data_IF_670557877441
#
_entry.id   IF_670557877441
#
_cell.length_a   1.000
_cell.length_b   1.000
_cell.length_c   1.000
_cell.angle_alpha   90.00
_cell.angle_beta   90.00
_cell.angle_gamma   90.00
#
_symmetry.space_group_name_H-M   'P 1'
#
loop_
_entity.id
_entity.type
_entity.pdbx_description
1 polymer ?
#
# COMPACT_ATOMS: atom_id res chain seq x y z
N UNK A 1 -43.37 -19.63 6.44
CA UNK A 1 -42.97 -20.78 5.29
C UNK A 1 -42.20 -19.52 4.13
N UNK A 2 -40.67 -20.08 3.81
CA UNK A 2 -40.09 -19.16 2.90
C UNK A 2 -40.64 -19.55 1.59
N UNK A 3 -40.44 -18.67 0.52
CA UNK A 3 -40.93 -18.92 -1.09
C UNK A 3 -40.14 -17.91 -1.40
N UNK A 4 -39.53 -18.90 -2.43
CA UNK A 4 -38.45 -18.25 -3.34
C UNK A 4 -39.39 -18.16 -5.04
N UNK A 5 -39.72 -16.58 -5.37
CA UNK A 5 -39.62 -16.77 -6.66
C UNK A 5 -38.69 -17.35 -7.77
N UNK A 6 -39.27 -17.64 -8.88
CA UNK A 6 -38.39 -18.29 -9.92
C UNK A 6 -38.18 -16.73 -11.05
N UNK A 7 -37.14 -16.69 -10.91
CA UNK A 7 -36.62 -15.45 -12.39
C UNK A 7 -36.84 -15.41 -13.11
N UNK A 8 -37.27 -16.58 -13.78
CA UNK A 8 -37.50 -17.13 -15.69
C UNK A 8 -39.13 -16.82 -15.91
N UNK A 9 -39.71 -17.36 -14.82
CA UNK A 9 -41.53 -17.34 -14.74
C UNK A 9 -42.14 -16.29 -13.81
N UNK A 10 -41.65 -15.93 -12.78
CA UNK A 10 -41.59 -15.26 -11.81
C UNK A 10 -42.63 -15.72 -10.85
N UNK A 11 -43.07 -17.58 -10.71
CA UNK A 11 -43.71 -18.58 -10.24
C UNK A 11 -43.09 -18.29 -8.82
N UNK A 12 -44.07 -18.57 -7.46
CA UNK A 12 -43.20 -18.98 -5.95
C UNK A 12 -43.38 -20.35 -6.03
N UNK A 13 -41.91 -20.60 -5.38
CA UNK A 13 -41.99 -21.77 -5.40
C UNK A 13 -41.35 -22.53 -3.77
N UNK A 14 -41.85 -23.53 -3.48
CA UNK A 14 -41.03 -23.64 -1.86
C UNK A 14 -39.47 -23.98 -1.90
N UNK A 15 -38.82 -23.20 -0.50
CA UNK A 15 -38.23 -23.25 -0.46
C UNK A 15 -37.10 -24.49 -0.51
N UNK A 16 -36.10 -24.54 -1.28
CA UNK A 16 -35.10 -25.97 -1.21
C UNK A 16 -35.89 -27.03 -2.46
N UNK A 17 -36.45 -25.93 -3.65
CA UNK A 17 -36.98 -26.70 -4.93
C UNK A 17 -35.81 -27.16 -5.97
N UNK A 18 -35.37 -27.91 -6.41
CA UNK A 18 -34.25 -27.99 -7.26
C UNK A 18 -34.36 -27.50 -8.43
N UNK A 19 -35.92 -27.71 -9.71
CA UNK A 19 -36.57 -26.86 -10.41
C UNK A 19 -37.77 -26.22 -10.24
N UNK A 20 -38.32 -25.42 -11.44
CA UNK A 20 -39.47 -24.47 -11.29
C UNK A 20 -40.48 -25.27 -11.49
N UNK A 21 -41.76 -25.82 -10.69
CA UNK A 21 -42.36 -26.41 -10.99
C UNK A 21 -43.51 -26.17 -12.31
N UNK A 22 -43.03 -25.10 -12.73
CA UNK A 22 -44.36 -24.01 -13.69
C UNK A 22 -43.15 -24.23 -15.03
N UNK A 23 -42.33 -24.04 -15.44
CA UNK A 23 -41.45 -24.16 -16.34
C UNK A 23 -40.44 -24.98 -16.58
N UNK A 24 -39.96 -25.84 -15.52
CA UNK A 24 -38.70 -26.46 -15.72
C UNK A 24 -37.51 -26.00 -15.33
N UNK A 25 -37.13 -24.90 -15.40
CA UNK A 25 -35.97 -24.12 -15.18
C UNK A 25 -35.32 -24.33 -14.01
N UNK A 26 -33.88 -24.75 -13.94
CA UNK A 26 -33.19 -24.82 -12.48
C UNK A 26 -33.41 -23.96 -11.23
N UNK A 27 -34.17 -23.90 -10.40
CA UNK A 27 -33.81 -23.00 -9.75
C UNK A 27 -33.20 -22.39 -8.85
N UNK A 28 -32.42 -21.26 -8.74
CA UNK A 28 -31.88 -20.55 -8.40
C UNK A 28 -31.04 -20.51 -7.40
N UNK A 29 -31.13 -21.58 -6.84
CA UNK A 29 -30.23 -22.11 -5.40
C UNK A 29 -28.72 -21.91 -5.52
N UNK A 30 -28.28 -22.80 -6.73
CA UNK A 30 -26.82 -22.87 -6.71
C UNK A 30 -25.87 -22.39 -7.97
N UNK A 31 -26.63 -20.93 -9.09
CA UNK A 31 -26.19 -20.70 -9.83
C UNK A 31 -26.08 -19.00 -9.42
N UNK A 32 -24.63 -18.33 -9.64
CA UNK A 32 -24.38 -16.69 -9.22
C UNK A 32 -25.10 -16.24 -10.65
N UNK A 33 -25.64 -15.04 -10.02
CA UNK A 33 -25.48 -13.80 -10.91
C UNK A 33 -24.65 -13.63 -11.80
N UNK A 34 -24.61 -13.34 -13.34
CA UNK A 34 -23.65 -13.11 -14.20
C UNK A 34 -21.82 -12.86 -13.89
N UNK A 35 -20.80 -13.48 -14.06
CA UNK A 35 -19.46 -13.83 -13.59
C UNK A 35 -18.78 -12.36 -14.55
N UNK A 36 -19.46 -11.54 -15.19
CA UNK A 36 -19.20 -10.82 -15.70
C UNK A 36 -19.14 -9.83 -14.62
N UNK A 37 -19.89 -9.41 -13.40
CA UNK A 37 -19.72 -8.60 -12.19
C UNK A 37 -18.97 -8.72 -11.59
N UNK A 38 -19.10 -10.14 -10.81
CA UNK A 38 -17.54 -10.99 -9.93
C UNK A 38 -16.71 -10.92 -10.81
N UNK A 39 -15.84 -11.15 -12.16
CA UNK A 39 -14.75 -11.19 -12.99
C UNK A 39 -14.36 -9.79 -12.96
N UNK A 40 -15.49 -8.54 -13.29
CA UNK A 40 -15.06 -7.43 -13.19
C UNK A 40 -14.88 -6.93 -11.94
N UNK A 41 -15.54 -7.46 -10.97
CA UNK A 41 -15.32 -6.78 -9.69
C UNK A 41 -13.58 -7.43 -9.06
N UNK A 42 -13.28 -8.35 -9.39
CA UNK A 42 -12.34 -8.95 -9.53
C UNK A 42 -11.23 -9.11 -10.19
N UNK A 43 -11.48 -8.57 -11.51
CA UNK A 43 -10.22 -7.78 -12.37
C UNK A 43 -10.04 -6.56 -11.98
N UNK A 44 -11.53 -5.83 -11.28
CA UNK A 44 -11.12 -4.33 -10.93
C UNK A 44 -10.71 -4.55 -9.24
N UNK A 45 -10.63 -5.66 -8.67
CA UNK A 45 -10.12 -5.52 -7.32
C UNK A 45 -8.62 -6.51 -7.83
N UNK A 46 -8.87 -7.55 -8.36
CA UNK A 46 -7.52 -7.77 -8.81
C UNK A 46 -6.01 -6.62 -9.01
N UNK A 47 -6.66 -5.95 -9.34
CA UNK A 47 -5.62 -5.08 -9.83
C UNK A 47 -5.42 -4.25 -8.67
N UNK A 48 -6.28 -3.89 -7.31
CA UNK A 48 -5.99 -2.98 -6.15
C UNK A 48 -5.67 -3.51 -5.26
N UNK A 49 -5.05 -4.87 -4.85
CA UNK A 49 -5.27 -5.88 -3.74
C UNK A 49 -3.78 -5.62 -3.07
N UNK A 50 -2.63 -5.62 -4.48
CA UNK A 50 -0.99 -6.33 -3.67
C UNK A 50 -0.39 -4.89 -4.12
N UNK A 51 -0.68 -3.70 -4.45
CA UNK A 51 0.54 -2.98 -4.64
C UNK A 51 0.61 -1.85 -3.96
N UNK A 52 1.54 -1.88 -2.70
CA UNK A 52 2.08 -0.95 -1.78
C UNK A 52 3.13 -1.38 -0.97
N UNK A 53 4.13 -0.60 -1.69
CA UNK A 53 5.36 -1.07 -0.63
C UNK A 53 5.82 0.49 -0.49
N UNK A 54 4.76 1.33 0.65
CA UNK A 54 5.27 2.39 1.18
C UNK A 54 6.19 3.24 2.05
N UNK A 55 7.52 3.20 1.21
CA UNK A 55 8.88 3.36 2.84
C UNK A 55 9.15 5.27 2.29
N UNK A 56 8.85 5.41 1.16
CA UNK A 56 9.63 6.91 0.99
C UNK A 56 8.68 8.32 1.72
N UNK A 57 7.22 8.70 2.03
CA UNK A 57 7.06 9.42 2.17
C UNK A 57 7.49 10.16 3.65
N UNK A 58 8.18 9.08 4.95
CA UNK A 58 8.48 9.74 6.42
C UNK A 58 9.76 10.74 5.46
N UNK A 59 10.76 11.52 5.00
CA UNK A 59 11.67 11.95 5.07
C UNK A 59 11.08 13.61 4.49
N UNK A 60 10.36 13.58 3.98
CA UNK A 60 9.83 14.78 3.05
C UNK A 60 8.82 15.28 3.88
N UNK A 61 8.05 14.71 3.86
CA UNK A 61 6.82 14.90 5.38
C UNK A 61 7.46 15.89 7.20
N UNK A 62 8.60 14.98 7.52
CA UNK A 62 9.00 15.65 8.35
C UNK A 62 9.45 16.97 8.15
N UNK A 63 10.04 17.19 7.22
CA UNK A 63 11.13 18.73 7.00
C UNK A 63 11.05 19.48 6.56
N UNK A 64 9.34 19.43 5.78
CA UNK A 64 8.27 20.35 5.04
C UNK A 64 7.13 20.78 5.92
N UNK A 65 6.70 19.94 7.02
CA UNK A 65 5.47 20.55 7.68
C UNK A 65 6.03 21.63 9.06
N UNK A 66 7.38 20.93 8.91
CA UNK A 66 8.17 21.55 10.38
C UNK A 66 8.58 23.16 9.91
N UNK A 67 8.77 23.62 8.50
CA UNK A 67 9.29 25.10 8.22
C UNK A 67 8.48 26.01 8.26
N UNK A 68 6.92 25.38 7.69
CA UNK A 68 5.82 26.24 7.89
C UNK A 68 5.03 26.13 9.49
N UNK A 69 5.81 25.81 10.60
CA UNK A 69 5.26 25.77 11.90
C UNK A 69 6.42 26.36 13.06
N UNK A 70 7.57 26.54 12.71
CA UNK A 70 8.82 27.18 13.54
C UNK A 70 9.16 28.69 13.08
N UNK A 71 7.65 29.50 13.78
CA UNK A 71 8.10 31.36 13.95
C UNK A 71 9.41 31.61 14.22
N UNK A 72 10.18 30.93 14.61
CA UNK A 72 11.39 31.58 14.71
C UNK A 72 12.90 30.86 13.60
N UNK A 73 12.14 29.93 12.85
CA UNK A 73 13.10 29.36 11.62
C UNK A 73 12.53 30.32 10.48
N UNK A 74 11.39 30.60 10.65
CA UNK A 74 10.54 31.60 9.41
C UNK A 74 10.71 32.67 9.50
N UNK A 75 11.06 33.53 10.62
CA UNK A 75 11.69 34.83 11.15
C UNK A 75 12.92 34.82 10.88
N UNK A 76 13.84 34.08 10.83
CA UNK A 76 15.41 33.54 10.25
C UNK A 76 15.04 33.48 8.83
N UNK A 77 14.83 33.08 7.96
CA UNK A 77 14.13 32.75 6.68
C UNK A 77 13.78 33.83 6.22
N UNK A 78 12.91 34.84 6.51
CA UNK A 78 12.42 36.01 6.15
C UNK A 78 13.91 37.34 6.21
N UNK A 79 15.10 36.95 7.35
CA UNK A 79 16.01 37.70 7.60
C UNK A 79 17.27 37.94 7.08
N UNK A 80 17.63 36.29 6.27
CA UNK A 80 18.67 35.99 6.12
C UNK A 80 18.87 35.11 4.82
N UNK A 81 19.10 35.84 3.47
CA UNK A 81 19.46 35.62 2.72
C UNK A 81 19.86 34.42 2.17
N UNK A 82 21.43 33.52 3.37
CA UNK A 82 21.78 32.05 3.18
C UNK A 82 20.38 31.44 3.55
N UNK A 83 19.91 31.17 4.19
CA UNK A 83 19.25 30.76 5.32
C UNK A 83 17.93 30.65 3.87
N UNK A 84 17.34 31.59 3.38
CA UNK A 84 15.98 31.42 2.37
C UNK A 84 16.85 30.55 0.84
N UNK A 85 18.19 30.97 1.15
CA UNK A 85 18.40 30.05 0.18
C UNK A 85 18.59 27.90 0.26
N UNK A 86 19.14 27.82 1.16
CA UNK A 86 18.93 26.45 1.97
C UNK A 86 17.97 26.05 2.21
N UNK A 87 17.02 26.83 2.56
CA UNK A 87 15.09 26.43 2.49
C UNK A 87 14.55 25.79 1.70
N UNK A 88 14.76 27.13 0.56
CA UNK A 88 14.40 26.68 -0.87
C UNK A 88 15.32 25.60 -1.20
N UNK A 89 16.37 25.28 -1.45
CA UNK A 89 16.76 23.92 -1.78
C UNK A 89 16.17 23.00 -1.41
N UNK A 90 16.11 22.76 0.19
CA UNK A 90 15.19 21.66 0.76
C UNK A 90 14.08 21.63 0.37
N UNK A 91 12.92 22.62 0.04
CA UNK A 91 12.13 22.70 -0.92
C UNK A 91 11.74 21.94 -1.87
N UNK A 92 12.76 22.40 -2.72
CA UNK A 92 12.98 22.02 -4.06
C UNK A 92 13.36 20.42 -4.06
N UNK A 93 13.94 19.36 -3.37
CA UNK A 93 14.07 18.28 -3.18
C UNK A 93 12.90 17.75 -2.52
N UNK A 94 12.66 18.00 -1.42
CA UNK A 94 10.99 17.48 -1.00
C UNK A 94 10.38 17.40 -2.09
N UNK A 95 9.83 18.80 -3.12
CA UNK A 95 8.86 18.91 -3.54
C UNK A 95 9.02 17.68 -4.81
N UNK A 96 10.24 17.29 -5.03
CA UNK A 96 10.62 16.45 -6.03
C UNK A 96 10.59 14.84 -5.60
N UNK A 97 10.84 14.75 -4.65
CA UNK A 97 10.62 13.32 -4.36
C UNK A 97 9.21 12.93 -3.65
N UNK A 98 7.97 14.13 -3.34
CA UNK A 98 6.55 13.98 -3.26
C UNK A 98 5.99 13.50 -4.27
N UNK A 99 6.42 14.07 -5.35
CA UNK A 99 5.86 14.09 -7.01
C UNK A 99 6.28 12.68 -7.23
N UNK A 100 7.14 12.17 -7.05
CA UNK A 100 7.57 10.99 -7.59
C UNK A 100 7.35 9.83 -6.59
N UNK A 101 6.55 10.16 -5.50
CA UNK A 101 5.46 9.16 -4.84
C UNK A 101 4.50 9.25 -5.14
N UNK A 102 4.09 10.30 -5.72
CA UNK A 102 2.53 10.27 -6.12
C UNK A 102 2.46 10.06 -7.84
N UNK A 103 3.55 10.55 -8.53
CA UNK A 103 3.50 9.62 -9.59
C UNK A 103 3.17 8.35 -9.24
N UNK A 104 4.32 7.46 -8.90
CA UNK A 104 3.99 5.59 -8.39
C UNK A 104 3.08 5.58 -7.79
N UNK A 105 2.51 6.22 -7.10
CA UNK A 105 0.80 5.87 -6.30
C UNK A 105 -0.16 5.91 -7.66
N UNK A 106 -0.33 6.70 -8.63
CA UNK A 106 -1.23 7.07 -9.77
C UNK A 106 -0.43 6.03 -10.44
N UNK A 107 0.60 5.79 -10.71
CA UNK A 107 0.94 4.41 -11.86
C UNK A 107 0.23 3.25 -11.20
N UNK A 108 0.75 2.89 -9.94
CA UNK A 108 -0.50 1.68 -9.04
C UNK A 108 -1.64 1.79 -9.64
N UNK A 109 -2.50 3.08 -9.11
CA UNK A 109 -3.58 2.50 -9.29
C UNK A 109 -4.32 2.70 -11.10
N UNK A 110 -3.79 2.89 -11.72
CA UNK A 110 -3.70 2.93 -13.32
C UNK A 110 -3.46 1.85 -13.69
N UNK A 111 -3.51 0.65 -12.49
CA UNK A 111 -2.69 -0.86 -13.34
C UNK A 111 -1.26 -0.67 -13.61
N UNK A 112 -0.22 0.04 -13.62
CA UNK A 112 0.61 0.26 -14.39
C UNK A 112 2.07 -0.21 -13.17
N UNK A 113 2.35 -1.18 -13.62
CA UNK A 113 4.06 -1.97 -13.15
C UNK A 113 4.80 -1.21 -14.04
N UNK A 114 5.32 0.04 -13.92
CA UNK A 114 6.98 0.91 -14.34
C UNK A 114 7.77 0.39 -13.33
N UNK A 115 8.10 -0.61 -13.78
CA UNK A 115 9.64 -1.39 -13.34
C UNK A 115 10.60 0.14 -13.48
N UNK A 116 10.58 0.77 -13.33
CA UNK A 116 11.45 2.04 -13.88
C UNK A 116 12.91 1.59 -13.09
N UNK A 117 14.22 1.36 -13.68
CA UNK A 117 14.89 1.04 -13.41
C UNK A 117 15.51 2.68 -12.55
N UNK A 118 15.55 2.51 -11.31
CA UNK A 118 16.06 3.77 -10.60
C UNK A 118 17.39 3.97 -10.45
N UNK A 119 18.25 4.99 -10.84
CA UNK A 119 19.82 5.31 -10.70
C UNK A 119 20.27 4.37 -9.56
N UNK A 120 21.22 3.59 -9.84
CA UNK A 120 22.07 2.74 -8.35
C UNK A 120 22.42 3.79 -7.45
N UNK A 121 21.75 3.95 -5.97
CA UNK A 121 22.67 5.15 -5.36
C UNK A 121 24.18 4.97 -5.37
N UNK A 122 24.55 6.38 -5.72
CA UNK A 122 26.23 6.05 -5.32
C UNK A 122 27.04 4.68 -4.84
N UNK A 123 27.97 4.82 -4.86
CA UNK A 123 28.85 3.69 -4.36
C UNK A 123 29.12 3.72 -3.08
N UNK A 124 29.30 5.70 -2.55
CA UNK A 124 29.59 6.16 -1.63
C UNK A 124 28.50 7.15 -0.43
N UNK A 125 27.56 6.34 -0.53
CA UNK A 125 26.03 7.00 0.19
C UNK A 125 26.74 6.56 1.68
N UNK A 126 26.80 7.61 1.93
CA UNK A 126 27.38 8.39 3.45
C UNK A 126 26.35 8.24 4.60
N UNK A 127 27.25 6.86 4.88
CA UNK A 127 25.85 6.64 6.18
C UNK A 127 26.73 6.77 7.72
N UNK A 128 27.66 7.71 7.63
CA UNK A 128 28.89 8.66 8.23
C UNK A 128 27.48 9.75 9.82
N UNK A 129 27.47 9.93 10.58
CA UNK A 129 26.66 10.79 11.05
C UNK A 129 27.11 12.08 10.85
N UNK A 130 26.01 12.80 10.34
CA UNK A 130 26.75 14.18 10.40
C UNK A 130 27.13 14.96 10.90
N UNK A 131 27.72 16.14 10.92
CA UNK A 131 28.63 17.09 11.86
C UNK A 131 27.17 17.73 12.67
N UNK A 132 27.58 17.91 14.04
CA UNK A 132 26.23 19.16 14.23
C UNK A 132 26.36 20.25 14.02
N UNK A 133 25.55 20.96 13.40
CA UNK A 133 24.82 22.24 12.20
C UNK A 133 25.16 23.31 13.77
N UNK A 134 26.18 24.48 13.35
CA UNK A 134 26.41 25.12 14.30
C UNK A 134 25.34 26.37 14.06
N UNK A 135 24.25 26.66 12.62
CA UNK A 135 23.99 27.29 12.70
C UNK A 135 22.37 26.65 11.79
N UNK A 136 21.47 27.67 11.63
CA UNK A 136 19.77 27.09 10.62
C UNK A 136 20.60 26.85 9.19
N UNK A 137 21.26 27.76 8.70
CA UNK A 137 21.79 27.64 7.20
C UNK A 137 22.36 26.43 7.35
N UNK A 138 23.27 25.53 8.38
CA UNK A 138 23.77 24.30 8.28
C UNK A 138 23.02 23.56 8.53
N UNK A 139 21.77 23.18 9.12
CA UNK A 139 20.79 22.33 9.54
C UNK A 139 20.29 22.14 8.39
N UNK A 140 19.60 22.93 7.85
CA UNK A 140 18.72 23.02 6.86
C UNK A 140 19.67 22.50 5.70
N UNK A 141 20.63 22.52 4.93
CA UNK A 141 21.92 22.10 4.16
C UNK A 141 22.17 20.68 4.49
N UNK A 142 22.39 20.58 5.60
CA UNK A 142 22.68 19.02 6.61
C UNK A 142 21.07 18.27 5.94
N UNK A 143 20.16 18.70 6.44
CA UNK A 143 18.62 17.94 6.08
C UNK A 143 18.26 17.86 4.81
N UNK A 144 18.69 18.85 4.10
CA UNK A 144 18.96 18.35 2.46
C UNK A 144 19.32 17.24 2.03
N UNK A 145 20.76 17.24 2.57
CA UNK A 145 22.25 16.29 2.67
C UNK A 145 21.20 15.04 2.82
N UNK A 146 20.49 14.80 4.07
CA UNK A 146 20.07 13.38 4.56
C UNK A 146 18.87 12.85 4.03
N UNK A 147 17.64 14.00 3.41
CA UNK A 147 16.82 13.85 2.62
C UNK A 147 17.23 13.24 1.05
N UNK A 148 17.83 14.04 0.65
CA UNK A 148 18.50 13.33 -0.59
C UNK A 148 19.24 12.02 -0.68
N UNK A 149 19.97 11.68 0.00
CA UNK A 149 20.37 10.34 0.39
C UNK A 149 19.55 8.92 0.66
N UNK A 150 18.97 9.53 1.60
CA UNK A 150 18.18 8.65 1.70
C UNK A 150 16.84 8.02 0.97
N UNK A 151 16.35 9.48 0.32
CA UNK A 151 15.18 9.17 -0.56
C UNK A 151 15.71 8.87 -1.65
N UNK A 152 16.67 8.58 -2.30
CA UNK A 152 17.38 7.86 -3.30
C UNK A 152 17.69 6.48 -3.45
N UNK A 153 17.94 6.09 -1.68
CA UNK A 153 18.38 4.70 -1.83
C UNK A 153 17.01 3.64 -1.41
N UNK A 154 16.54 4.58 -0.89
CA UNK A 154 14.78 4.26 -0.45
C UNK A 154 14.28 4.07 -1.60
N UNK A 155 14.23 5.06 -2.98
CA UNK A 155 12.93 4.59 -4.30
C UNK A 155 13.97 3.40 -4.91
N UNK A 156 15.36 3.41 -4.60
CA UNK A 156 16.43 1.89 -5.18
C UNK A 156 15.81 0.65 -4.69
N UNK A 157 16.08 0.73 -3.61
CA UNK A 157 15.35 -0.93 -2.77
C UNK A 157 13.96 -0.98 -3.23
N UNK A 158 13.01 -0.16 -2.95
CA UNK A 158 11.95 -0.21 -2.95
C UNK A 158 11.71 -0.25 -4.97
N UNK A 159 12.11 -0.09 -5.83
CA UNK A 159 11.90 -0.50 -7.18
C UNK A 159 12.36 -2.41 -7.21
N UNK A 160 13.35 -2.37 -6.27
CA UNK A 160 13.47 -3.79 -6.33
C UNK A 160 12.77 -4.91 -5.77
N UNK A 161 12.02 -4.03 -4.80
CA UNK A 161 10.87 -5.01 -4.05
C UNK A 161 9.59 -4.98 -5.25
N UNK A 162 9.20 -3.88 -5.57
CA UNK A 162 8.11 -4.17 -6.60
C UNK A 162 8.20 -4.36 -7.50
N UNK A 163 9.59 -4.88 -8.38
CA UNK A 163 9.59 -5.84 -9.16
C UNK A 163 9.87 -7.14 -8.52
N UNK A 164 9.82 -7.38 -7.66
CA UNK A 164 9.92 -8.86 -6.97
C UNK A 164 8.58 -9.36 -7.14
N UNK A 165 8.22 -8.13 -6.46
CA UNK A 165 6.32 -8.83 -6.21
C UNK A 165 5.72 -8.67 -7.61
N UNK A 166 5.82 -8.30 -8.42
CA UNK A 166 5.15 -8.18 -9.97
C UNK A 166 5.50 -9.27 -10.37
N UNK A 167 6.96 -10.05 -10.11
CA UNK A 167 6.80 -11.42 -10.97
C UNK A 167 6.25 -12.61 -10.25
N UNK A 168 4.96 -12.18 -9.28
CA UNK A 168 4.84 -13.11 -8.40
C UNK A 168 3.17 -13.66 -9.06
N UNK A 169 2.86 -12.37 -9.92
CA UNK A 169 1.32 -12.61 -10.88
C UNK A 169 0.24 -12.74 -9.51
N UNK A 170 0.44 -12.12 -8.84
CA UNK A 170 -0.37 -12.16 -7.00
C UNK A 170 -2.21 -12.21 -7.80
N UNK A 171 -2.43 -11.24 -8.61
CA UNK A 171 -3.86 -11.20 -9.51
C UNK A 171 -4.43 -12.92 -10.05
N UNK A 172 -3.62 -13.41 -10.75
CA UNK A 172 -3.82 -15.01 -10.98
C UNK A 172 -3.92 -15.82 -9.68
N UNK A 173 -3.64 -15.48 -8.41
CA UNK A 173 -3.57 -16.79 -7.39
C UNK A 173 -4.63 -16.79 -6.46
N UNK A 174 -5.71 -16.24 -6.79
CA UNK A 174 -7.09 -16.59 -6.90
C UNK A 174 -7.94 -16.80 -8.17
N UNK A 175 -7.73 -16.98 -9.26
CA UNK A 175 -8.22 -17.02 -10.73
C UNK A 175 -8.91 -18.83 -10.36
N UNK A 176 -10.06 -18.52 -10.60
CA UNK A 176 -11.21 -19.56 -10.88
C UNK A 176 -10.63 -21.42 -11.08
N UNK A 177 -10.12 -21.27 -12.12
CA UNK A 177 -9.11 -22.57 -12.71
C UNK A 177 -7.94 -22.85 -11.62
N UNK A 178 -7.24 -21.95 -11.05
CA UNK A 178 -6.27 -22.46 -10.04
C UNK A 178 -6.66 -22.59 -8.41
N UNK A 179 -8.14 -22.34 -8.36
CA UNK A 179 -9.45 -22.88 -7.01
C UNK A 179 -9.59 -24.23 -7.49
N UNK A 180 -9.56 -24.78 -8.53
CA UNK A 180 -10.25 -26.36 -8.92
C UNK A 180 -9.15 -27.29 -9.22
N UNK A 181 -7.87 -26.56 -9.39
CA UNK A 181 -6.62 -27.43 -9.79
C UNK A 181 -5.62 -27.74 -8.73
N UNK A 182 -5.36 -29.05 -8.31
CA UNK A 182 -4.29 -28.80 -7.07
C UNK A 182 -3.14 -28.71 -7.53
N UNK A 183 -2.11 -28.28 -8.27
CA UNK A 183 -1.32 -27.46 -8.91
C UNK A 183 -1.24 -26.53 -8.76
N UNK A 184 -2.31 -25.77 -9.27
CA UNK A 184 -2.74 -23.97 -9.35
C UNK A 184 -2.76 -23.40 -7.46
N UNK A 185 -3.67 -24.75 -6.57
CA UNK A 185 -3.98 -24.22 -5.20
C UNK A 185 -2.38 -24.33 -4.72
N UNK A 186 -1.12 -25.06 -4.46
CA UNK A 186 -0.18 -25.34 -4.18
C UNK A 186 1.05 -24.22 -4.85
N UNK A 187 0.82 -24.37 -6.11
CA UNK A 187 1.33 -22.49 -6.24
C UNK A 187 0.83 -21.81 -5.79
N UNK A 188 -0.31 -20.95 -5.66
CA UNK A 188 -0.70 -19.84 -5.51
C UNK A 188 -0.36 -19.81 -3.12
N UNK A 189 -0.63 -20.88 -3.07
CA UNK A 189 -0.13 -20.91 -1.02
C UNK A 189 1.33 -20.54 -1.35
N UNK A 190 2.11 -21.21 -1.91
CA UNK A 190 3.86 -20.94 -2.48
C UNK A 190 3.89 -19.30 -2.63
N UNK A 191 3.28 -18.93 -3.88
CA UNK A 191 3.16 -17.16 -4.17
C UNK A 191 2.90 -16.68 -2.92
N UNK A 192 1.58 -16.89 -1.81
CA UNK A 192 1.33 -15.93 -1.00
C UNK A 192 2.61 -16.12 0.27
N UNK A 193 3.01 -17.19 0.88
CA UNK A 193 4.09 -17.16 1.49
C UNK A 193 5.07 -16.60 0.89
N UNK A 194 5.71 -16.68 -0.06
CA UNK A 194 6.69 -15.73 -0.72
C UNK A 194 6.31 -13.93 -0.55
N UNK A 195 5.19 -13.85 -1.00
CA UNK A 195 4.78 -12.31 -1.14
C UNK A 195 5.06 -11.65 0.67
N UNK A 196 4.33 -12.67 1.57
CA UNK A 196 4.47 -12.50 3.16
C UNK A 196 6.39 -12.10 3.60
N UNK A 197 7.10 -12.85 2.76
CA UNK A 197 8.57 -12.60 2.84
C UNK A 197 8.88 -11.36 2.77
N UNK A 198 8.51 -10.97 1.24
CA UNK A 198 8.77 -9.48 0.83
C UNK A 198 8.20 -8.21 1.77
N UNK A 199 6.66 -9.19 2.22
CA UNK A 199 6.31 -7.64 3.47
C UNK A 199 7.14 -7.98 4.67
N UNK A 200 7.19 -8.57 4.83
CA UNK A 200 8.08 -8.89 6.19
C UNK A 200 9.87 -8.13 5.78
N UNK A 201 10.63 -8.23 4.39
CA UNK A 201 11.57 -7.75 4.00
C UNK A 201 11.53 -6.45 4.27
N UNK A 202 10.39 -5.85 3.57
CA UNK A 202 10.13 -4.53 3.16
C UNK A 202 9.48 -3.61 4.29
N UNK A 203 9.26 -4.46 5.60
CA UNK A 203 8.80 -3.39 6.72
C UNK A 203 10.07 -3.62 7.69
N UNK A 204 10.79 -4.15 7.60
CA UNK A 204 12.51 -4.42 8.08
C UNK A 204 13.28 -3.61 7.81
N UNK A 205 13.43 -3.26 6.23
CA UNK A 205 13.76 -2.46 5.47
C UNK A 205 13.65 -0.98 5.97
N UNK A 206 11.98 -0.56 5.70
CA UNK A 206 11.81 0.54 6.31
C UNK A 206 11.58 0.91 7.76
N UNK A 207 12.12 0.30 8.99
CA UNK A 207 12.43 0.71 10.09
C UNK A 207 13.99 0.64 10.65
N UNK A 208 14.60 0.07 9.70
CA UNK A 208 16.25 0.10 9.78
C UNK A 208 16.22 1.56 9.32
N UNK A 209 15.53 2.15 8.23
CA UNK A 209 15.76 3.62 7.38
C UNK A 209 14.99 4.63 8.13
N UNK A 210 14.26 4.01 8.94
CA UNK A 210 13.63 5.24 9.99
C UNK A 210 14.69 5.30 11.20
N UNK A 211 15.04 4.25 11.53
CA UNK A 211 16.38 4.39 13.02
C UNK A 211 17.68 4.89 12.69
N UNK A 212 17.79 4.93 11.29
CA UNK A 212 19.23 5.74 10.31
C UNK A 212 18.85 6.92 10.15
N UNK A 213 17.38 7.39 9.83
CA UNK A 213 16.98 8.89 9.73
C UNK A 213 16.96 9.19 11.20
N UNK A 214 16.49 8.85 11.89
CA UNK A 214 16.70 9.41 13.27
C UNK A 214 18.04 9.89 14.03
N UNK A 215 19.05 8.84 14.10
CA UNK A 215 20.10 9.19 13.94
C UNK A 215 20.74 10.24 13.50
N UNK A 216 20.58 10.77 12.08
CA UNK A 216 21.10 11.41 11.75
C UNK A 216 20.21 12.99 11.81
N UNK A 217 19.14 12.62 12.22
CA UNK A 217 18.62 14.17 12.42
C UNK A 217 18.67 14.62 13.70
N UNK A 218 18.83 13.66 14.90
CA UNK A 218 19.19 13.82 15.80
C UNK A 218 20.71 14.48 15.90
N UNK A 219 21.63 13.72 15.52
CA UNK A 219 22.86 14.10 15.50
C UNK A 219 22.98 15.89 14.83
N UNK A 220 22.61 15.50 13.63
CA UNK A 220 22.49 17.00 13.33
C UNK A 220 22.06 18.32 13.57
N UNK A 221 21.11 17.33 14.19
CA UNK A 221 20.25 19.24 15.22
C UNK A 221 21.09 19.10 16.82
N UNK A 222 22.21 18.28 17.03
CA UNK A 222 22.34 18.42 18.17
C UNK A 222 23.14 19.70 18.96
N UNK A 223 23.84 20.39 17.73
CA UNK A 223 24.55 21.59 17.62
C UNK A 223 23.83 22.86 17.21
N UNK A 224 22.53 22.89 17.57
CA UNK A 224 22.04 23.79 17.05
C UNK A 224 21.05 24.97 18.22
N UNK A 225 21.02 25.79 18.72
CA UNK A 225 20.32 26.59 20.25
C UNK A 225 18.93 26.31 19.24
N UNK A 226 18.02 25.80 20.19
CA UNK A 226 16.90 25.97 20.06
C UNK A 226 16.09 25.05 18.94
N UNK A 227 17.06 23.96 19.20
CA UNK A 227 16.17 22.68 18.75
C UNK A 227 15.18 21.98 18.82
N UNK A 228 14.73 22.33 19.89
CA UNK A 228 13.70 21.54 20.58
C UNK A 228 12.45 22.07 19.48
N UNK A 229 12.15 22.71 18.94
CA UNK A 229 10.65 23.09 18.12
C UNK A 229 10.85 22.18 17.18
N UNK A 230 12.10 22.06 16.51
CA UNK A 230 12.40 21.35 15.41
C UNK A 230 12.16 20.02 15.60
N UNK A 231 12.87 19.54 16.25
CA UNK A 231 13.11 18.15 16.97
C UNK A 231 11.36 17.72 17.47
N UNK A 232 10.32 18.83 17.68
CA UNK A 232 9.33 18.32 17.93
C UNK A 232 8.39 18.07 17.06
N UNK A 233 8.82 18.81 15.88
CA UNK A 233 7.80 18.92 14.67
C UNK A 233 8.05 17.89 13.88
N UNK A 234 9.62 17.17 13.83
CA UNK A 234 10.25 15.71 13.24
C UNK A 234 9.20 14.76 13.86
N UNK A 235 9.47 14.71 15.18
CA UNK A 235 9.07 13.41 15.67
C UNK A 235 7.60 13.61 15.77
N UNK A 236 6.79 14.64 15.16
CA UNK A 236 5.49 14.38 15.56
C UNK A 236 4.92 14.24 13.89
N UNK A 237 5.72 14.69 12.72
CA UNK A 237 5.52 14.01 11.53
C UNK A 237 5.87 12.53 11.33
N UNK A 238 6.79 11.86 11.94
CA UNK A 238 7.30 10.75 12.61
C UNK A 238 6.31 10.14 12.24
N UNK A 239 5.39 10.10 13.89
CA UNK A 239 4.41 9.46 14.46
C UNK A 239 3.29 8.97 13.46
N UNK A 240 2.90 9.72 13.01
CA UNK A 240 1.93 10.17 12.12
C UNK A 240 2.00 9.05 10.73
N UNK A 241 3.34 9.22 10.58
CA UNK A 241 4.03 8.04 9.50
C UNK A 241 3.84 6.81 10.11
N UNK A 242 4.21 6.22 10.68
CA UNK A 242 4.97 4.88 11.27
C UNK A 242 3.47 4.25 11.16
N UNK A 243 2.37 5.29 12.09
CA UNK A 243 0.94 4.40 12.26
C UNK A 243 0.72 3.94 10.91
N UNK A 244 1.00 5.34 9.76
CA UNK A 244 0.05 4.23 8.33
C UNK A 244 0.89 3.19 8.09
N UNK A 245 2.19 2.90 7.91
CA UNK A 245 3.28 2.03 8.03
C UNK A 245 3.05 0.64 8.20
N UNK A 246 3.11 0.79 9.76
CA UNK A 246 1.89 -0.38 10.60
C UNK A 246 0.79 -0.70 10.40
N UNK A 247 -0.19 0.10 9.70
CA UNK A 247 -1.45 -0.10 9.60
C UNK A 247 -1.59 -0.69 7.85
N UNK A 248 -0.54 -0.44 7.12
CA UNK A 248 -0.32 -0.90 6.01
C UNK A 248 0.31 -2.64 6.06
N UNK A 249 1.42 -2.40 7.02
CA UNK A 249 1.74 -3.72 7.03
C UNK A 249 0.79 -5.05 7.48
N UNK A 250 -0.22 -3.84 8.84
CA UNK A 250 -1.05 -5.42 9.47
C UNK A 250 -2.15 -5.59 8.48
N UNK A 251 -2.51 -4.57 7.72
CA UNK A 251 -3.72 -5.29 6.27
C UNK A 251 -2.99 -5.91 5.64
N UNK A 252 -1.44 -5.65 5.06
CA UNK A 252 -1.46 -7.06 4.27
C UNK A 252 -1.23 -8.26 4.36
N UNK A 253 -0.88 -8.37 6.07
CA UNK A 253 -0.59 -9.36 6.62
C UNK A 253 -1.86 -10.13 6.61
N UNK A 254 -3.08 -9.73 7.01
CA UNK A 254 -4.93 -10.04 6.67
C UNK A 254 -4.84 -10.43 5.80
N UNK A 255 -4.61 -9.49 4.67
CA UNK A 255 -5.08 -10.09 3.22
C UNK A 255 -4.36 -11.23 2.58
N UNK A 256 -3.11 -11.33 2.92
CA UNK A 256 -1.82 -13.09 2.86
C UNK A 256 -3.20 -13.75 3.76
N UNK A 257 -3.76 -13.55 4.58
CA UNK A 257 -4.34 -14.78 5.68
C UNK A 257 -5.73 -15.04 4.94
N UNK A 258 -6.27 -14.12 4.64
CA UNK A 258 -7.47 -14.31 3.97
C UNK A 258 -7.67 -15.38 2.83
N UNK A 259 -6.36 -14.71 1.69
CA UNK A 259 -5.91 -15.34 0.65
C UNK A 259 -6.05 -16.66 1.01
N UNK A 260 -4.88 -16.55 1.53
CA UNK A 260 -4.70 -18.56 2.09
C UNK A 260 -5.77 -19.50 2.80
N UNK A 261 -6.37 -18.86 3.24
CA UNK A 261 -7.90 -19.48 4.19
C UNK A 261 -8.53 -19.97 2.44
N UNK A 262 -8.90 -19.01 1.62
CA UNK A 262 -9.43 -19.46 0.46
C UNK A 262 -8.86 -20.33 -0.40
N UNK A 263 -7.56 -20.57 -0.20
CA UNK A 263 -6.57 -21.49 -1.10
C UNK A 263 -7.17 -22.73 -0.16
N UNK A 264 -6.47 -22.40 0.90
CA UNK A 264 -7.02 -24.12 2.31
C UNK A 264 -8.72 -24.65 2.09
N UNK A 265 -9.38 -23.49 1.83
CA UNK A 265 -10.54 -24.21 1.55
C UNK A 265 -10.99 -24.86 0.28
N UNK A 266 -10.38 -24.23 -0.61
CA UNK A 266 -10.13 -24.56 -2.17
C UNK A 266 -9.38 -26.27 -2.07
N UNK A 267 -8.38 -26.31 -1.21
CA UNK A 267 -8.33 -28.00 -1.36
C UNK A 267 -8.57 -28.84 -0.13
N UNK A 268 -9.09 -28.29 0.95
CA UNK A 268 -10.03 -29.16 1.75
C UNK A 268 -11.34 -29.50 0.81
N UNK A 269 -11.62 -29.25 -0.77
CA UNK A 269 -12.57 -29.27 -1.30
C UNK A 269 -12.40 -29.42 -2.90
N UNK A 270 -11.33 -29.72 -2.84
CA UNK A 270 -10.36 -30.10 -4.25
C UNK A 270 -11.02 -31.92 -4.89
N UNK A 271 -12.26 -31.33 -6.05
CA UNK A 271 -12.79 -32.39 -6.88
C UNK A 271 -14.53 -32.01 -6.15
N UNK A 272 -14.63 -31.30 -5.10
CA UNK A 272 -16.27 -31.04 -4.87
C UNK A 272 -16.51 -29.27 -5.64
N UNK A 273 -15.54 -29.17 -5.92
CA UNK A 273 -16.09 -27.56 -7.23
C UNK A 273 -15.44 -28.00 -8.08
N UNK A 274 -16.07 -27.54 -8.98
CA UNK A 274 -15.78 -27.58 -10.65
C UNK A 274 -16.18 -26.19 -10.70
N UNK A 275 -15.48 -25.79 -11.98
CA UNK A 275 -15.54 -25.06 -13.42
C UNK A 275 -16.70 -25.58 -14.16
N UNK A 276 -17.64 -24.21 -14.06
CA UNK A 276 -18.48 -24.03 -15.14
C UNK A 276 -18.24 -22.56 -16.09
N UNK A 277 -17.51 -22.67 -17.48
CA UNK A 277 -16.89 -21.69 -17.95
C UNK A 277 -15.57 -21.08 -16.72
N UNK A 278 -16.43 -19.72 -16.65
CA UNK A 278 -15.34 -19.40 -15.68
C UNK A 278 -16.02 -18.70 -14.01
N UNK A 279 -17.16 -19.91 -13.43
CA UNK A 279 -17.50 -19.98 -12.26
C UNK A 279 -17.28 -21.21 -11.61
N UNK A 280 -17.12 -20.95 -10.41
CA UNK A 280 -16.69 -22.42 -9.34
C UNK A 280 -18.71 -22.57 -9.33
N UNK A 281 -19.03 -23.82 -9.20
CA UNK A 281 -19.96 -24.83 -8.98
C UNK A 281 -19.23 -25.31 -7.80
N UNK A 282 -20.35 -25.23 -6.60
CA UNK A 282 -20.10 -26.18 -5.25
C UNK A 282 -21.27 -27.35 -5.59
N UNK A 283 -20.89 -28.22 -4.98
CA UNK A 283 -21.71 -29.65 -4.59
C UNK A 283 -22.64 -28.66 -3.31
N UNK A 284 -22.44 -28.34 -2.57
CA UNK A 284 -23.21 -28.02 -1.27
C UNK A 284 -23.58 -26.62 -0.89
N UNK A 285 -24.77 -26.02 -0.34
CA UNK A 285 -25.26 -24.89 -0.21
C UNK A 285 -24.38 -24.62 1.13
N UNK A 286 -23.70 -25.24 1.76
CA UNK A 286 -22.46 -24.50 2.83
C UNK A 286 -21.30 -24.65 2.61
N UNK A 287 -20.79 -25.20 1.64
CA UNK A 287 -19.57 -24.84 0.51
C UNK A 287 -19.61 -23.56 0.19
N UNK A 288 -20.44 -23.24 -0.52
CA UNK A 288 -20.84 -22.03 -1.52
C UNK A 288 -21.09 -20.52 -0.02
N UNK A 289 -22.03 -20.97 0.60
CA UNK A 289 -22.07 -19.83 1.85
C UNK A 289 -20.41 -19.65 2.34
N UNK A 290 -19.80 -20.91 3.11
CA UNK A 290 -18.53 -20.69 3.67
C UNK A 290 -17.85 -19.87 2.44
N UNK A 291 -17.59 -20.42 0.91
CA UNK A 291 -16.78 -19.30 0.11
C UNK A 291 -16.51 -18.26 -0.11
N UNK A 292 -18.25 -17.67 0.18
CA UNK A 292 -18.87 -16.48 0.12
C UNK A 292 -18.39 -15.71 1.43
N UNK A 293 -18.59 -16.19 2.72
CA UNK A 293 -17.73 -15.76 3.75
C UNK A 293 -16.38 -15.40 4.02
N UNK A 294 -15.54 -16.01 3.11
CA UNK A 294 -14.09 -16.27 3.18
C UNK A 294 -13.73 -15.16 2.09
N UNK A 295 -14.60 -14.95 0.83
CA UNK A 295 -14.41 -13.77 0.01
C UNK A 295 -14.79 -12.37 0.45
N UNK A 296 -15.91 -12.38 1.41
CA UNK A 296 -16.24 -11.52 2.09
C UNK A 296 -14.73 -11.00 2.86
N UNK A 297 -14.57 -11.58 3.68
CA UNK A 297 -13.44 -11.13 4.44
C UNK A 297 -12.05 -10.56 3.26
N UNK A 298 -12.18 -11.17 2.22
CA UNK A 298 -11.02 -11.28 1.51
C UNK A 298 -11.49 -9.83 1.17
N UNK A 299 -12.36 -9.07 0.42
CA UNK A 299 -13.17 -8.02 -0.24
C UNK A 299 -13.02 -7.14 0.85
N UNK A 300 -12.84 -7.51 2.35
CA UNK A 300 -12.74 -6.33 3.24
C UNK A 300 -11.61 -5.52 3.57
N UNK A 301 -10.48 -6.71 3.11
CA UNK A 301 -8.94 -6.10 3.52
C UNK A 301 -8.89 -5.37 2.31
N UNK A 302 -8.97 -5.60 0.96
CA UNK A 302 -9.17 -5.14 0.04
C UNK A 302 -9.62 -3.34 0.20
N UNK A 303 -10.93 -3.21 0.83
CA UNK A 303 -10.88 -2.43 0.93
C UNK A 303 -10.68 -1.39 1.63
N UNK A 304 -10.70 -2.12 3.17
CA UNK A 304 -9.38 -1.76 3.86
C UNK A 304 -7.65 -0.79 3.08
N UNK A 305 -6.99 -1.36 2.34
CA UNK A 305 -6.40 -1.14 1.49
C UNK A 305 -6.22 0.56 0.93
N UNK A 306 -7.05 0.62 0.26
CA UNK A 306 -7.97 1.66 -0.68
C UNK A 306 -8.20 2.81 -0.09
N UNK A 307 -8.98 2.37 1.72
CA UNK A 307 -8.55 3.81 2.81
C UNK A 307 -7.53 4.00 2.70
N UNK A 308 -6.42 3.19 3.56
CA UNK A 308 -4.94 3.73 3.82
C UNK A 308 -4.69 4.31 2.54
N UNK A 309 -4.47 3.67 1.09
CA UNK A 309 -4.18 4.09 0.08
C UNK A 309 -4.44 5.49 -0.16
N UNK A 310 -5.62 5.75 0.19
CA UNK A 310 -6.53 7.39 0.14
C UNK A 310 -6.07 8.56 0.89
N UNK A 311 -5.53 8.03 2.27
CA UNK A 311 -5.37 8.13 3.39
C UNK A 311 -3.58 9.22 3.02
N UNK A 312 -2.99 7.94 2.28
CA UNK A 312 -1.27 8.17 2.14
C UNK A 312 -1.36 9.33 0.91
N UNK A 313 -2.37 9.13 0.09
CA UNK A 313 -2.32 10.34 -0.74
C UNK A 313 -2.80 11.57 -0.53
N UNK A 314 -3.82 11.69 0.84
CA UNK A 314 -3.92 13.23 1.37
C UNK A 314 -2.70 13.92 1.78
N UNK A 315 -2.06 12.70 2.79
CA UNK A 315 -0.80 13.05 3.15
C UNK A 315 0.15 13.29 2.59
N UNK A 316 0.08 13.16 1.22
CA UNK A 316 1.63 13.55 0.42
C UNK A 316 0.82 15.30 -0.33
N UNK A 317 -0.56 15.61 -0.57
CA UNK A 317 -1.34 16.45 -0.93
C UNK A 317 -1.03 17.56 0.12
N UNK A 318 -1.07 17.11 1.85
CA UNK A 318 -1.22 18.02 2.40
C UNK A 318 0.48 18.61 2.70
N UNK A 319 1.14 17.68 2.37
CA UNK A 319 2.74 17.96 2.49
C UNK A 319 2.97 18.92 0.97
N UNK A 320 2.69 18.55 -0.11
CA UNK A 320 3.12 19.23 -1.06
C UNK A 320 2.64 20.98 -1.01
N UNK A 321 1.38 21.31 -0.58
CA UNK A 321 0.68 22.23 -0.38
C UNK A 321 1.11 22.75 0.48
N UNK A 322 1.86 22.16 2.06
CA UNK A 322 3.01 22.95 2.66
C UNK A 322 4.32 23.44 2.33
N UNK A 323 4.49 22.83 1.06
CA UNK A 323 5.81 22.80 0.46
C UNK A 323 5.45 24.08 -0.31
N UNK A 324 4.21 24.78 -0.90
CA UNK A 324 4.24 25.59 -1.85
C UNK A 324 4.04 26.77 -1.58
N UNK A 325 3.13 26.64 -0.25
CA UNK A 325 3.36 27.76 1.02
C UNK A 325 4.57 28.72 1.28
N UNK A 326 5.61 27.79 1.49
CA UNK A 326 7.33 28.37 1.79
C UNK A 326 7.96 29.04 1.04
N UNK A 327 7.57 28.43 -0.39
CA UNK A 327 8.50 29.22 -1.94
C UNK A 327 7.61 30.49 -2.15
N UNK A 328 6.17 30.65 -1.11
CA UNK A 328 5.53 31.87 -1.47
C UNK A 328 5.96 32.78 -0.40
N UNK A 329 6.82 32.76 0.57
CA UNK A 329 6.85 33.39 1.78
C UNK A 329 7.91 33.48 1.02
#
# INVERSE_FOLDING_TARGET
MTVNACENCKTETAAGARNCPACGAPMLANFMPDPRRAAARARNSGDHTWRNVAISAVIVLGCLTLLGRCSSLLSEIDRRADVRQEADALAKTGRELLLAEKARLDDIEAGRTRVGSQPQPAANSDTALPAPATNTAELLRGMNRIVSDMGQRSAHTRAQLQAEVATLKLDAVLAPQNLVDAQGIASGQSTMRRYLTLVEASNAIARADTAELDRRVYALAGGVARNAQFIAGYEQSKRQRVTLDDEQIANQRRAVAATQALLAFAHARLGRISLDGKELLFRSQSDLDTYRRLLADFDREAAQEEEISRRQRKMIDDALASTDKLKAM
#
